data_IF_653347837337
#
_entry.id   IF_653347837337
#
_cell.length_a   1.000
_cell.length_b   1.000
_cell.length_c   1.000
_cell.angle_alpha   90.00
_cell.angle_beta   90.00
_cell.angle_gamma   90.00
#
_symmetry.space_group_name_H-M   'P 1'
#
loop_
_entity.id
_entity.type
_entity.pdbx_description
1 polymer ?
#
# COMPACT_ATOMS: atom_id res chain seq x y z
N UNK A 1 7.03 4.06 11.17
CA UNK A 1 7.03 2.23 12.09
C UNK A 1 7.15 0.90 11.58
N UNK A 2 8.17 0.73 11.34
CA UNK A 2 8.78 -0.60 11.07
C UNK A 2 8.03 -1.80 12.13
N UNK A 3 7.30 -2.29 11.26
CA UNK A 3 6.22 -3.33 12.18
C UNK A 3 7.00 -4.56 11.54
N UNK A 4 8.26 -5.24 12.83
CA UNK A 4 8.44 -6.13 12.23
C UNK A 4 8.39 -7.65 12.38
N UNK A 5 7.39 -8.06 11.74
CA UNK A 5 6.66 -9.25 12.44
C UNK A 5 7.34 -10.69 12.69
N UNK A 6 7.87 -10.92 13.60
CA UNK A 6 8.19 -12.31 14.06
C UNK A 6 7.04 -13.29 14.47
N UNK A 7 7.40 -14.51 13.70
CA UNK A 7 6.67 -16.04 13.91
C UNK A 7 5.71 -16.12 13.62
N UNK A 8 4.81 -16.74 11.91
CA UNK A 8 4.53 -17.55 12.29
C UNK A 8 2.63 -17.81 11.89
N UNK A 9 2.38 -16.92 13.44
CA UNK A 9 0.89 -17.40 13.41
C UNK A 9 -0.03 -15.68 13.55
N UNK A 10 -0.93 -15.31 12.42
CA UNK A 10 -1.17 -14.32 13.09
C UNK A 10 -2.20 -14.29 14.56
N UNK A 11 -1.96 -13.69 15.82
CA UNK A 11 -2.45 -13.33 16.96
C UNK A 11 -3.46 -12.12 16.46
N UNK A 12 -4.75 -12.81 17.03
CA UNK A 12 -5.58 -11.60 16.68
C UNK A 12 -5.24 -10.09 17.21
N UNK A 13 -4.86 -10.41 18.48
CA UNK A 13 -4.94 -9.05 19.16
C UNK A 13 -3.13 -8.15 18.65
N UNK A 14 -2.73 -8.54 18.60
CA UNK A 14 -1.66 -8.15 17.31
C UNK A 14 -1.98 -7.43 15.97
N UNK A 15 -3.23 -8.21 15.43
CA UNK A 15 -4.08 -7.55 14.11
C UNK A 15 -4.81 -6.31 14.74
N UNK A 16 -6.09 -6.58 15.61
CA UNK A 16 -6.32 -5.30 16.12
C UNK A 16 -5.68 -4.41 16.25
N UNK A 17 -4.49 -4.15 17.24
CA UNK A 17 -3.44 -3.02 17.49
C UNK A 17 -2.48 -2.77 16.16
N UNK A 18 -2.90 -3.32 15.48
CA UNK A 18 -1.54 -2.83 14.12
C UNK A 18 -2.70 -2.32 12.81
N UNK A 19 -3.59 -2.63 13.05
CA UNK A 19 -5.84 -2.04 12.35
C UNK A 19 -6.23 -1.01 13.50
N UNK A 20 -5.88 -0.73 14.44
CA UNK A 20 -6.00 0.76 15.00
C UNK A 20 -4.85 1.71 14.91
N UNK A 21 -3.72 1.37 15.19
CA UNK A 21 -2.81 1.84 14.89
C UNK A 21 -2.92 2.96 13.48
N UNK A 22 -3.06 1.82 12.54
CA UNK A 22 -3.19 2.10 10.94
C UNK A 22 -4.45 3.51 10.79
N UNK A 23 -5.63 2.89 11.26
CA UNK A 23 -6.77 3.85 11.14
C UNK A 23 -6.65 5.21 12.01
N UNK A 24 -5.88 5.27 12.95
CA UNK A 24 -5.36 6.35 13.87
C UNK A 24 -4.28 7.10 12.89
N UNK A 25 -3.41 6.90 12.02
CA UNK A 25 -2.50 7.17 11.08
C UNK A 25 -3.32 7.67 9.74
N UNK A 26 -3.81 7.09 9.32
CA UNK A 26 -4.60 7.41 8.03
C UNK A 26 -5.72 8.64 8.71
N UNK A 27 -6.40 8.65 9.62
CA UNK A 27 -7.39 9.67 9.64
C UNK A 27 -6.90 10.95 10.27
N UNK A 28 -5.37 10.75 10.07
CA UNK A 28 -4.52 12.42 10.76
C UNK A 28 -4.03 13.01 9.32
N UNK A 29 -3.79 11.83 8.18
CA UNK A 29 -3.43 12.35 6.71
C UNK A 29 -4.56 12.67 6.20
N UNK A 30 -4.53 13.95 4.90
CA UNK A 30 -5.33 14.69 4.13
C UNK A 30 -5.17 14.16 2.97
N UNK A 31 -4.12 13.60 2.43
CA UNK A 31 -3.57 13.22 1.00
C UNK A 31 -2.76 11.81 0.92
N UNK A 32 -3.63 10.82 1.65
CA UNK A 32 -2.94 9.25 1.88
C UNK A 32 -2.89 9.15 0.19
N UNK A 33 -2.05 8.32 -0.22
CA UNK A 33 -1.56 7.39 -1.82
C UNK A 33 -1.19 6.30 -1.18
N UNK A 34 -2.10 5.43 -2.17
CA UNK A 34 -1.79 3.42 -2.12
C UNK A 34 -0.37 3.78 -3.28
N UNK A 35 0.55 2.89 -2.53
CA UNK A 35 1.78 2.37 -3.77
C UNK A 35 1.88 1.03 -3.76
N UNK A 36 1.14 0.43 -4.80
CA UNK A 36 1.39 -1.08 -4.83
C UNK A 36 2.63 -1.77 -5.31
N UNK A 37 3.55 -2.60 -4.54
CA UNK A 37 4.70 -3.27 -4.75
C UNK A 37 4.36 -4.88 -5.50
N UNK A 38 5.87 -5.16 -5.65
CA UNK A 38 5.78 -6.63 -6.75
C UNK A 38 5.12 -7.75 -5.81
N UNK A 39 5.46 -7.81 -4.58
CA UNK A 39 5.01 -8.98 -3.88
C UNK A 39 2.98 -9.21 -3.78
N UNK A 40 2.59 -8.58 -4.43
CA UNK A 40 1.11 -8.31 -4.30
C UNK A 40 0.36 -10.02 -4.98
N UNK A 41 0.91 -10.27 -6.18
CA UNK A 41 0.08 -11.35 -7.48
C UNK A 41 0.63 -12.51 -7.89
N UNK A 42 1.08 -13.53 -6.73
CA UNK A 42 0.77 -14.94 -7.26
C UNK A 42 -0.53 -15.60 -7.28
N UNK A 43 -1.64 -14.79 -6.82
CA UNK A 43 -2.74 -15.36 -6.62
C UNK A 43 -4.51 -14.22 -7.22
N UNK A 44 -5.49 -14.96 -7.26
CA UNK A 44 -6.38 -13.74 -8.44
C UNK A 44 -7.25 -13.38 -6.90
N UNK A 45 -6.90 -14.01 -5.86
CA UNK A 45 -7.64 -13.61 -4.68
C UNK A 45 -6.31 -12.02 -4.10
N UNK A 46 -5.42 -11.95 -4.13
CA UNK A 46 -5.15 -10.64 -3.44
C UNK A 46 -4.79 -9.82 -4.44
N UNK A 47 -5.58 -9.67 -5.86
CA UNK A 47 -5.61 -8.70 -6.52
C UNK A 47 -7.20 -7.91 -6.23
N UNK A 48 -8.46 -8.77 -6.23
CA UNK A 48 -9.68 -8.19 -5.63
C UNK A 48 -9.74 -7.88 -4.85
N UNK A 49 -8.55 -8.16 -3.73
CA UNK A 49 -8.86 -7.86 -2.36
C UNK A 49 -8.17 -6.48 -2.21
N UNK A 50 -6.89 -6.10 -3.15
CA UNK A 50 -6.69 -5.07 -3.37
C UNK A 50 -7.72 -3.65 -4.13
N UNK A 51 -8.50 -4.42 -5.09
CA UNK A 51 -9.24 -3.51 -5.95
C UNK A 51 -10.22 -3.28 -4.88
N UNK A 52 -10.42 -3.97 -3.91
CA UNK A 52 -11.94 -3.88 -3.16
C UNK A 52 -11.72 -2.92 -1.85
N UNK A 53 -10.00 -2.83 -1.46
CA UNK A 53 -9.58 -2.09 -0.41
C UNK A 53 -9.34 -0.79 -1.17
N UNK A 54 -9.17 -0.24 -2.73
CA UNK A 54 -8.83 1.12 -2.98
C UNK A 54 -10.40 1.49 -3.49
N UNK A 55 -11.32 0.95 -3.98
CA UNK A 55 -12.64 1.00 -3.91
C UNK A 55 -13.34 1.44 -2.41
N UNK A 56 -12.84 1.06 -1.16
CA UNK A 56 -13.16 1.56 -0.35
C UNK A 56 -12.73 2.62 0.64
N UNK A 57 -11.17 2.87 0.09
CA UNK A 57 -10.42 3.33 0.63
C UNK A 57 -10.84 4.90 -0.18
N UNK A 58 -11.42 4.98 -1.33
CA UNK A 58 -11.29 5.91 -2.66
C UNK A 58 -9.85 6.66 -2.58
N UNK A 59 -8.83 6.22 -2.33
CA UNK A 59 -7.24 6.55 -2.39
C UNK A 59 -6.96 6.71 -3.66
N UNK A 60 -6.25 7.62 -4.30
CA UNK A 60 -5.24 7.44 -5.28
C UNK A 60 -4.59 6.62 -4.83
N UNK A 61 -4.13 5.78 -6.19
CA UNK A 61 -2.82 4.40 -6.32
C UNK A 61 -2.21 4.67 -7.37
N UNK A 62 -0.82 4.39 -6.62
CA UNK A 62 0.26 4.08 -8.01
C UNK A 62 1.04 2.85 -7.42
N UNK A 63 1.41 2.27 -8.85
CA UNK A 63 1.46 0.67 -9.11
C UNK A 63 3.53 1.17 -9.18
N UNK A 64 4.39 0.20 -8.50
CA UNK A 64 5.63 0.35 -8.41
C UNK A 64 6.01 -0.71 -9.75
N UNK A 65 6.84 -0.39 -11.02
CA UNK A 65 7.31 -0.94 -12.14
C UNK A 65 7.04 -2.43 -12.24
N UNK A 66 7.36 -2.97 -10.77
CA UNK A 66 7.43 -4.26 -10.56
C UNK A 66 6.23 -5.32 -10.53
N UNK A 67 5.21 -3.85 -10.08
CA UNK A 67 3.68 -4.84 -10.08
C UNK A 67 2.65 -3.92 -11.48
N UNK A 68 3.48 -3.63 -12.67
CA UNK A 68 2.99 -3.13 -13.42
C UNK A 68 1.72 -4.48 -14.32
N UNK A 69 0.83 -4.12 -14.51
CA UNK A 69 0.17 -5.34 -15.62
C UNK A 69 -0.81 -5.95 -14.37
N UNK A 70 -0.52 -5.95 -12.95
CA UNK A 70 -0.87 -6.51 -11.91
C UNK A 70 -2.30 -6.52 -11.22
N UNK A 71 -2.68 -4.90 -11.76
CA UNK A 71 -3.96 -4.31 -10.99
C UNK A 71 -4.70 -3.43 -12.35
N UNK A 72 -5.88 -3.20 -12.63
CA UNK A 72 -6.84 -2.44 -13.49
C UNK A 72 -6.05 -1.18 -13.72
N UNK A 73 -5.38 -0.39 -14.89
CA UNK A 73 -4.99 0.68 -15.24
C UNK A 73 -6.25 1.43 -15.73
N UNK A 74 -7.22 0.75 -16.04
CA UNK A 74 -8.03 1.95 -16.04
C UNK A 74 -9.25 2.04 -15.20
N UNK A 75 -8.86 1.93 -14.00
CA UNK A 75 -9.48 2.44 -12.49
C UNK A 75 -9.31 3.96 -12.56
N UNK A 76 -10.73 4.80 -12.36
CA UNK A 76 -10.73 5.62 -11.61
C UNK A 76 -9.66 6.88 -10.99
N UNK A 77 -9.05 5.92 -9.51
CA UNK A 77 -8.32 6.30 -9.28
C UNK A 77 -6.75 5.85 -9.43
N UNK A 78 -6.88 5.32 -10.48
CA UNK A 78 -5.17 4.77 -10.88
C UNK A 78 -4.29 6.64 -11.47
N UNK A 79 -3.42 6.83 -10.67
CA UNK A 79 -2.46 7.81 -10.84
C UNK A 79 -1.39 7.38 -11.97
N UNK A 80 -0.53 6.62 -11.83
CA UNK A 80 -0.04 5.52 -13.07
C UNK A 80 1.53 4.53 -12.14
N UNK A 81 2.42 4.51 -12.87
CA UNK A 81 3.92 3.64 -12.28
C UNK A 81 4.86 4.57 -11.70
N UNK A 82 4.43 4.52 -10.60
CA UNK A 82 5.62 4.90 -9.65
C UNK A 82 6.91 4.16 -9.52
N UNK A 83 8.06 4.88 -9.98
CA UNK A 83 9.31 4.49 -10.06
C UNK A 83 10.48 5.30 -9.71
N UNK A 84 10.26 6.18 -8.63
CA UNK A 84 11.44 7.78 -8.41
C UNK A 84 11.14 8.49 -9.58
N UNK A 85 12.37 8.85 -9.82
CA UNK A 85 12.86 9.34 -11.38
C UNK A 85 12.72 9.05 -12.22
N UNK A 86 12.38 8.03 -12.66
CA UNK A 86 11.75 7.08 -13.92
C UNK A 86 10.32 6.73 -13.59
N UNK A 87 9.83 7.71 -12.59
CA UNK A 87 7.82 7.43 -12.92
C UNK A 87 7.52 8.13 -14.06
N UNK A 88 6.16 7.55 -14.32
CA UNK A 88 5.54 8.36 -15.40
C UNK A 88 5.32 9.69 -15.12
N UNK A 89 5.09 11.07 -15.54
CA UNK A 89 4.56 12.06 -15.59
C UNK A 89 3.91 12.36 -14.33
N UNK A 90 3.97 13.13 -13.38
CA UNK A 90 3.49 13.87 -12.46
C UNK A 90 3.14 12.63 -11.37
N UNK A 91 3.36 11.52 -11.52
CA UNK A 91 3.11 10.39 -10.49
C UNK A 91 4.55 10.41 -9.42
N UNK A 92 5.40 10.77 -9.79
CA UNK A 92 6.36 10.84 -8.53
C UNK A 92 5.43 11.95 -7.51
N UNK A 93 5.51 13.25 -8.27
CA UNK A 93 5.49 14.82 -7.66
C UNK A 93 3.99 14.40 -6.85
N UNK A 94 2.93 14.00 -7.35
CA UNK A 94 1.46 13.17 -6.05
C UNK A 94 2.49 12.36 -5.21
N UNK A 95 3.12 11.16 -5.59
CA UNK A 95 3.69 10.53 -4.70
C UNK A 95 4.23 10.79 -3.79
N UNK A 96 5.21 11.75 -3.66
CA UNK A 96 6.24 12.07 -2.74
C UNK A 96 5.64 13.67 -1.97
N UNK A 97 4.44 14.43 -2.93
CA UNK A 97 3.94 15.31 -2.14
C UNK A 97 2.94 14.54 -0.82
N UNK A 98 2.74 13.51 -1.07
CA UNK A 98 1.14 12.83 -0.34
C UNK A 98 2.03 12.77 1.35
N UNK A 99 0.83 13.11 2.21
CA UNK A 99 1.37 12.88 3.52
C UNK A 99 1.68 11.52 4.44
N UNK A 100 0.81 11.00 3.22
CA UNK A 100 0.80 9.64 3.89
C UNK A 100 1.05 8.62 2.75
N UNK A 101 1.63 7.43 3.16
CA UNK A 101 1.65 6.21 1.76
C UNK A 101 1.19 5.03 3.07
N UNK A 102 0.84 4.32 1.54
CA UNK A 102 -0.06 2.83 2.40
C UNK A 102 0.90 2.23 1.27
N UNK A 103 2.06 1.56 1.32
CA UNK A 103 2.78 0.67 0.67
C UNK A 103 2.34 -0.65 0.99
N UNK A 104 1.64 -1.17 -0.26
CA UNK A 104 1.18 -2.40 -0.46
C UNK A 104 1.82 -3.65 -0.96
N UNK A 105 2.69 -4.80 0.04
CA UNK A 105 3.48 -5.36 -0.57
C UNK A 105 5.18 -4.77 -0.91
N UNK A 106 6.13 -3.75 -0.03
CA UNK A 106 6.82 -3.07 -1.18
C UNK A 106 7.69 -4.74 -1.12
N UNK A 107 8.41 -4.35 -1.94
CA UNK A 107 10.26 -4.96 -2.26
C UNK A 107 11.11 -4.29 -2.89
N UNK A 108 11.32 -3.39 -1.80
CA UNK A 108 12.92 -2.46 -1.79
C UNK A 108 13.86 -3.62 -2.12
N UNK A 109 14.57 -3.44 -2.97
CA UNK A 109 15.94 -4.01 -3.16
C UNK A 109 16.65 -2.68 -4.39
N UNK A 110 17.64 -2.79 -4.52
CA UNK A 110 18.32 -2.36 -5.23
C UNK A 110 17.92 -1.27 -6.57
N UNK A 111 16.97 -2.48 -7.49
CA UNK A 111 16.38 -1.90 -8.75
C UNK A 111 15.17 -1.31 -8.42
N UNK A 112 14.49 -1.96 -7.48
CA UNK A 112 12.81 -1.45 -7.34
C UNK A 112 13.04 0.27 -6.68
N UNK A 113 14.04 0.55 -6.06
CA UNK A 113 14.74 1.28 -5.58
C UNK A 113 15.29 2.47 -6.06
N UNK A 114 15.66 2.07 -7.22
CA UNK A 114 16.63 2.60 -7.71
C UNK A 114 17.93 3.60 -7.50
N UNK A 115 19.10 2.07 -6.77
CA UNK A 115 20.18 2.28 -5.87
C UNK A 115 19.29 3.66 -4.61
N UNK A 116 18.60 3.32 -3.86
CA UNK A 116 18.21 3.78 -3.00
C UNK A 116 17.75 5.17 -2.91
N UNK A 117 17.50 5.80 -4.07
CA UNK A 117 17.15 7.06 -4.50
C UNK A 117 15.73 7.93 -4.25
N UNK A 118 15.01 6.68 -3.78
CA UNK A 118 13.13 6.74 -4.00
C UNK A 118 13.44 8.20 -2.49
N UNK A 119 12.61 8.94 -2.98
CA UNK A 119 12.10 10.00 -1.77
C UNK A 119 11.40 9.80 -1.01
N UNK A 120 10.90 8.47 -0.71
CA UNK A 120 10.28 8.03 0.42
C UNK A 120 10.38 7.82 1.98
N UNK A 121 9.79 8.80 2.41
CA UNK A 121 9.85 9.53 3.70
C UNK A 121 9.35 8.10 4.48
N UNK A 122 10.41 7.28 5.39
CA UNK A 122 9.84 6.47 6.59
C UNK A 122 9.01 6.90 7.45
N UNK A 123 8.88 7.87 7.95
CA UNK A 123 7.87 8.76 8.96
C UNK A 123 6.58 8.55 8.58
N UNK A 124 6.50 8.82 6.99
CA UNK A 124 4.92 8.67 6.31
C UNK A 124 4.60 7.60 5.95
N UNK A 125 5.10 6.04 6.08
CA UNK A 125 5.12 5.44 5.64
C UNK A 125 4.69 4.16 6.47
N UNK A 126 3.26 3.63 5.45
CA UNK A 126 2.77 2.56 6.46
C UNK A 126 2.90 1.57 5.44
N UNK A 127 3.48 -0.03 5.53
CA UNK A 127 4.09 -0.89 4.87
C UNK A 127 3.00 -1.80 5.68
N UNK A 128 2.24 -2.96 4.34
CA UNK A 128 1.37 -3.90 4.98
C UNK A 128 2.26 -5.13 3.59
N UNK A 129 2.55 -6.18 4.61
CA UNK A 129 2.66 -7.41 3.76
C UNK A 129 1.95 -8.45 4.07
N UNK A 130 1.61 -9.00 2.79
CA UNK A 130 0.00 -9.68 2.64
C UNK A 130 0.88 -10.82 2.72
N UNK A 131 0.64 -12.43 3.88
CA UNK A 131 1.47 -13.40 3.46
C UNK A 131 -0.34 -14.04 3.07
N UNK A 132 0.21 -15.42 2.09
CA UNK A 132 -1.03 -16.05 1.34
C UNK A 132 -2.22 -17.17 2.07
N UNK A 133 -2.11 -16.17 3.75
CA UNK A 133 -3.67 -16.50 4.21
C UNK A 133 -4.69 -14.99 3.87
N UNK A 134 -5.82 -15.09 3.70
CA UNK A 134 -6.48 -14.23 3.11
C UNK A 134 -7.24 -13.55 3.98
N UNK A 135 -6.99 -13.90 5.24
CA UNK A 135 -7.41 -13.09 6.43
C UNK A 135 -7.38 -11.90 7.33
N UNK A 136 -5.85 -11.49 6.77
CA UNK A 136 -5.23 -10.77 7.37
C UNK A 136 -5.91 -8.93 6.31
N UNK A 137 -6.14 -9.60 4.99
CA UNK A 137 -6.76 -8.85 4.22
C UNK A 137 -8.57 -7.88 4.47
N UNK A 138 -8.98 -8.90 4.80
CA UNK A 138 -10.62 -8.71 5.36
C UNK A 138 -10.34 -7.80 6.43
N UNK A 139 -9.55 -8.31 6.89
CA UNK A 139 -9.24 -7.22 8.81
C UNK A 139 -9.04 -5.78 8.28
N UNK A 140 -7.79 -5.40 7.50
CA UNK A 140 -7.51 -4.70 7.37
C UNK A 140 -8.49 -3.66 6.83
N UNK A 141 -9.37 -4.43 5.54
CA UNK A 141 -10.78 -3.84 4.50
C UNK A 141 -11.75 -3.49 6.01
N UNK A 142 -11.95 -4.14 6.66
CA UNK A 142 -12.29 -3.34 8.15
C UNK A 142 -11.76 -1.88 7.89
N UNK A 143 -11.09 -1.81 8.47
CA UNK A 143 -9.99 -0.45 8.65
C UNK A 143 -10.68 0.74 7.70
N UNK A 144 -10.36 0.44 6.74
CA UNK A 144 -10.71 1.15 5.02
C UNK A 144 -12.16 1.82 5.27
N UNK A 145 -13.02 0.55 5.79
CA UNK A 145 -14.94 1.28 5.97
C UNK A 145 -15.08 1.82 6.84
N UNK A 146 -14.18 1.61 7.94
CA UNK A 146 -14.51 2.54 9.18
C UNK A 146 -14.03 3.99 9.22
N UNK A 147 -13.15 4.33 8.09
CA UNK A 147 -12.53 5.40 7.80
C UNK A 147 -13.15 6.16 6.66
N UNK A 148 -13.92 5.47 5.89
CA UNK A 148 -14.50 6.12 4.60
C UNK A 148 -16.36 6.42 5.41
N UNK A 149 -17.02 6.29 6.48
CA UNK A 149 -18.31 5.98 6.99
C UNK A 149 -17.93 7.53 8.04
#
# INVERSE_FOLDING_TARGET
MEVRMGQGISNEWRLEEATEATANFLNKAEKPVIVCGSMLIRVAEDKNALIELIDASGYAFAVMLSSKGLVPELHPNFIRTYWGVISSDYCEDIVEAADAYVVVNPAFNDISSLGYTLLLIKERAVCFKIRRNSTCLRRVFAVFKDISS
#
